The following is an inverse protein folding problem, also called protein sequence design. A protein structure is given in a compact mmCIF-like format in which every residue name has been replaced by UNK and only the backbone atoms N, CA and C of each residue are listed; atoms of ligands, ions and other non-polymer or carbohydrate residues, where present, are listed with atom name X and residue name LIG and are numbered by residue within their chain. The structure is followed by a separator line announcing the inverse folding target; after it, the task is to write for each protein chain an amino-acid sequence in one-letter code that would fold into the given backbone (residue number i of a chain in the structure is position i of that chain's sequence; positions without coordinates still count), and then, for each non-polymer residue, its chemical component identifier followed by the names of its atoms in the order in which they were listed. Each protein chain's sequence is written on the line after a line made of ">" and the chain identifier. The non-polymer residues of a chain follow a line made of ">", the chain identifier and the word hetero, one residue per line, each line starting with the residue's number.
data_IF_652938279174
#
_entry.id   IF_652938279174
#
_cell.length_a   1.000
_cell.length_b   1.000
_cell.length_c   1.000
_cell.angle_alpha   90.00
_cell.angle_beta   90.00
_cell.angle_gamma   90.00
#
_symmetry.space_group_name_H-M   'P 1'
#
loop_
_entity.id
_entity.type
_entity.pdbx_description
1 polymer ?
#
# COMPACT_ATOMS: atom_id res chain seq x y z
N UNK A 1 -8.59 -4.30 10.04
CA UNK A 1 -7.08 -4.79 10.46
C UNK A 1 -7.17 -4.67 11.90
N UNK A 2 -7.03 -5.47 12.74
CA UNK A 2 -7.05 -5.86 14.27
C UNK A 2 -5.49 -5.70 14.54
N UNK A 3 -5.53 -5.04 15.62
CA UNK A 3 -3.92 -4.52 15.76
C UNK A 3 -3.93 -4.37 17.54
N UNK A 4 -2.94 -5.04 18.17
CA UNK A 4 -2.41 -4.57 19.36
C UNK A 4 -0.84 -3.96 19.85
N UNK A 5 -0.85 -3.65 20.73
CA UNK A 5 0.51 -2.69 20.73
C UNK A 5 1.79 -3.42 20.91
N UNK A 6 2.80 -3.57 20.53
CA UNK A 6 4.02 -4.51 21.09
C UNK A 6 4.82 -3.26 21.59
N UNK A 7 5.01 -2.57 20.73
CA UNK A 7 6.33 -1.71 20.20
C UNK A 7 6.40 -0.30 19.86
N UNK A 8 6.68 0.67 19.86
CA UNK A 8 6.12 2.39 19.68
C UNK A 8 4.93 3.26 20.43
N UNK A 9 4.59 3.93 19.70
CA UNK A 9 3.65 4.80 20.21
C UNK A 9 2.43 4.24 20.21
N UNK A 10 1.52 4.48 21.05
CA UNK A 10 0.68 4.01 21.33
C UNK A 10 -0.76 5.31 20.99
N UNK A 11 -2.01 4.81 21.16
CA UNK A 11 -3.15 5.53 20.42
C UNK A 11 -4.06 6.01 18.91
N UNK A 12 -4.95 6.35 19.38
CA UNK A 12 -6.00 6.34 17.96
C UNK A 12 -5.46 6.65 17.23
N UNK A 13 -4.27 8.16 17.25
CA UNK A 13 -3.52 8.61 15.78
C UNK A 13 -2.73 7.52 15.25
N UNK A 14 -2.35 6.59 15.31
CA UNK A 14 -1.95 4.63 15.35
C UNK A 14 -2.36 4.01 14.97
N UNK A 15 -3.33 3.99 15.08
CA UNK A 15 -4.56 2.72 14.13
C UNK A 15 -4.70 2.88 13.12
N UNK A 16 -4.78 1.73 12.25
CA UNK A 16 -4.74 1.19 10.65
C UNK A 16 -6.00 1.60 10.67
N UNK A 17 -6.26 1.33 9.45
CA UNK A 17 -5.29 2.23 8.20
C UNK A 17 -5.07 3.73 8.58
N UNK A 18 -3.93 3.84 7.84
CA UNK A 18 -3.39 5.36 7.97
C UNK A 18 -3.99 5.68 6.26
N UNK A 19 -4.40 6.86 6.41
CA UNK A 19 -4.85 7.93 4.81
C UNK A 19 -3.87 8.74 4.67
N UNK A 20 -3.43 8.50 3.10
CA UNK A 20 -2.95 9.82 2.72
C UNK A 20 -4.06 10.56 1.77
N UNK A 21 -4.53 11.70 1.70
CA UNK A 21 -5.99 12.34 1.40
C UNK A 21 -5.17 13.53 0.42
N UNK A 22 -5.42 13.32 -0.80
CA UNK A 22 -5.08 14.33 -1.79
C UNK A 22 -6.32 14.57 -2.66
N UNK A 23 -6.79 15.92 -3.51
CA UNK A 23 -7.88 16.45 -4.25
C UNK A 23 -7.88 15.53 -5.53
N UNK A 24 -6.41 14.91 -5.96
CA UNK A 24 -6.70 13.81 -6.81
C UNK A 24 -7.23 12.61 -6.59
N UNK A 25 -7.98 12.12 -7.14
CA UNK A 25 -8.84 10.83 -6.51
C UNK A 25 -7.71 9.65 -6.70
N UNK A 26 -6.96 9.18 -7.92
CA UNK A 26 -5.77 8.53 -7.87
C UNK A 26 -4.74 8.75 -6.99
N UNK A 27 -4.30 10.13 -6.22
CA UNK A 27 -3.07 10.23 -5.06
C UNK A 27 -3.97 10.08 -3.93
N UNK A 28 -5.35 9.06 -3.76
CA UNK A 28 -5.12 9.25 -2.41
C UNK A 28 -4.69 7.36 -2.07
N UNK A 29 -4.52 7.29 -1.28
CA UNK A 29 -4.20 5.81 -0.47
C UNK A 29 -4.67 5.64 0.79
N UNK A 30 -4.80 4.50 0.87
CA UNK A 30 -5.10 3.88 2.22
C UNK A 30 -4.50 2.65 2.71
N UNK A 31 -3.84 2.73 3.53
CA UNK A 31 -2.06 1.85 3.89
C UNK A 31 -2.97 0.91 5.34
N UNK A 32 -2.49 -0.07 5.75
CA UNK A 32 -2.41 -1.23 6.59
C UNK A 32 -1.93 -2.31 6.29
N UNK A 33 -0.96 -3.13 7.74
CA UNK A 33 -0.25 -3.82 7.63
C UNK A 33 0.48 -4.21 8.93
N UNK A 34 1.39 -5.18 8.95
CA UNK A 34 2.32 -5.93 10.14
C UNK A 34 3.70 -5.60 9.88
N UNK A 35 4.42 -4.71 10.03
CA UNK A 35 5.65 -3.90 9.53
C UNK A 35 6.33 -4.02 11.00
N UNK A 36 8.01 -4.50 10.88
CA UNK A 36 9.05 -4.39 11.01
C UNK A 36 10.49 -4.32 10.22
N UNK A 37 10.55 -2.76 9.84
CA UNK A 37 11.28 -2.29 8.79
C UNK A 37 13.14 -2.13 9.61
N UNK A 38 13.78 -2.39 9.18
CA UNK A 38 14.87 -2.60 9.62
C UNK A 38 15.76 -1.11 9.18
N UNK A 39 15.43 -0.50 7.88
CA UNK A 39 15.87 0.91 7.29
C UNK A 39 15.28 1.89 7.24
N UNK A 40 14.08 2.06 8.68
CA UNK A 40 13.10 2.88 8.44
C UNK A 40 13.61 4.47 8.58
N UNK A 41 14.64 4.41 9.44
CA UNK A 41 15.54 6.04 9.46
C UNK A 41 16.07 6.38 7.94
N UNK A 42 17.03 5.54 7.65
CA UNK A 42 17.09 6.02 5.65
C UNK A 42 15.90 5.95 4.90
N UNK A 43 15.06 5.64 4.96
CA UNK A 43 13.29 5.68 4.15
C UNK A 43 13.22 6.93 4.47
N UNK A 44 12.85 7.79 6.12
CA UNK A 44 13.09 8.62 6.54
C UNK A 44 13.79 9.88 5.67
N UNK A 45 14.60 9.03 5.90
CA UNK A 45 16.06 10.86 5.50
C UNK A 45 15.73 10.83 4.23
N UNK A 46 15.89 9.60 3.34
CA UNK A 46 15.37 10.03 1.88
C UNK A 46 14.06 10.74 0.99
N UNK A 47 13.20 10.51 2.12
CA UNK A 47 11.89 11.10 1.80
C UNK A 47 11.77 12.95 2.21
N UNK A 48 12.75 13.09 3.19
CA UNK A 48 12.71 14.33 3.64
C UNK A 48 14.26 14.99 3.13
N UNK A 49 15.14 14.50 2.28
CA UNK A 49 16.27 14.96 1.53
C UNK A 49 15.55 15.19 0.34
N UNK A 50 13.91 15.23 -0.62
CA UNK A 50 13.39 15.38 -1.35
C UNK A 50 12.23 16.26 -1.29
N UNK A 51 12.34 17.01 0.09
CA UNK A 51 11.29 17.87 0.73
C UNK A 51 9.55 17.25 1.21
N UNK A 52 9.50 15.84 1.35
CA UNK A 52 8.84 15.44 1.97
C UNK A 52 9.01 15.68 3.09
N UNK A 53 7.62 15.65 4.10
CA UNK A 53 7.95 16.11 5.78
C UNK A 53 7.15 15.36 6.81
N UNK A 54 7.43 13.93 6.93
CA UNK A 54 6.31 13.12 8.10
C UNK A 54 5.76 13.33 8.78
N UNK A 55 4.54 13.83 8.75
CA UNK A 55 3.85 14.08 10.32
C UNK A 55 3.88 13.54 11.33
N UNK A 56 3.94 11.85 11.17
CA UNK A 56 4.48 11.26 12.36
C UNK A 56 5.51 10.29 11.84
N UNK A 57 6.48 9.59 12.89
CA UNK A 57 7.58 9.15 12.97
C UNK A 57 6.99 7.02 13.14
N UNK A 58 6.54 6.53 12.54
CA UNK A 58 6.40 5.20 12.26
C UNK A 58 6.00 4.58 11.44
N UNK A 59 6.88 3.25 11.02
CA UNK A 59 6.92 2.38 9.62
C UNK A 59 5.65 2.53 8.77
N UNK A 60 4.80 2.56 9.24
CA UNK A 60 3.61 2.52 8.00
C UNK A 60 3.39 4.00 7.77
N UNK A 61 3.39 4.83 8.30
CA UNK A 61 3.23 6.15 8.04
C UNK A 61 4.62 6.70 6.99
N UNK A 62 5.69 6.51 7.55
CA UNK A 62 6.71 6.44 6.58
C UNK A 62 6.79 5.70 5.12
N UNK A 63 6.04 4.58 5.33
CA UNK A 63 6.03 3.64 3.92
C UNK A 63 4.27 3.91 3.33
N UNK A 64 3.51 4.84 3.93
CA UNK A 64 2.70 5.40 3.43
C UNK A 64 2.94 6.47 2.59
N UNK A 65 4.10 7.66 2.92
CA UNK A 65 4.29 8.85 2.90
C UNK A 65 5.44 8.04 1.07
N UNK A 66 6.31 7.46 1.41
CA UNK A 66 7.09 6.78 0.33
C UNK A 66 6.13 6.82 -1.12
N UNK A 67 5.25 5.55 -0.46
CA UNK A 67 4.42 5.24 -1.76
C UNK A 67 3.63 6.25 -1.94
N UNK A 68 3.18 6.91 -1.56
CA UNK A 68 2.09 8.50 -1.96
C UNK A 68 3.30 9.35 -2.92
N UNK A 69 4.10 9.53 -2.68
CA UNK A 69 5.34 10.15 -3.71
C UNK A 69 5.63 9.91 -4.69
N UNK A 70 5.95 8.21 -4.68
CA UNK A 70 5.82 7.24 -5.80
C UNK A 70 4.29 7.43 -7.05
N UNK A 71 3.72 7.19 -6.06
CA UNK A 71 1.85 7.87 -6.74
C UNK A 71 1.84 8.98 -7.36
N UNK A 72 2.13 9.67 -6.67
CA UNK A 72 2.14 11.09 -7.51
C UNK A 72 2.92 11.50 -8.27
N UNK A 73 4.44 10.53 -8.68
CA UNK A 73 5.08 10.67 -9.89
C UNK A 73 4.26 10.27 -10.88
N UNK A 74 3.75 8.52 -11.12
CA UNK A 74 2.97 8.13 -11.49
C UNK A 74 2.06 9.32 -12.23
N UNK A 75 1.12 9.22 -11.14
CA UNK A 75 -0.07 10.45 -11.49
C UNK A 75 0.04 12.11 -12.48
N UNK A 76 1.85 12.36 -11.94
CA UNK A 76 2.03 13.31 -12.88
C UNK A 76 2.30 13.07 -14.23
N UNK A 77 3.13 11.99 -14.48
CA UNK A 77 3.74 11.87 -15.76
C UNK A 77 2.40 10.73 -16.41
N UNK A 78 1.16 10.62 -16.21
CA UNK A 78 -0.04 10.05 -16.88
C UNK A 78 -0.61 11.39 -17.19
N UNK A 79 -0.43 12.63 -16.09
CA UNK A 79 -1.19 13.84 -16.85
C UNK A 79 -0.83 14.06 -17.71
N UNK A 80 0.71 14.47 -17.82
CA UNK A 80 1.32 14.92 -18.76
C UNK A 80 0.96 14.72 -20.42
N UNK A 81 0.80 13.05 -20.20
CA UNK A 81 0.61 11.95 -21.89
C UNK A 81 -1.08 12.63 -22.08
N UNK A 82 -1.79 12.46 -20.89
CA UNK A 82 -3.01 12.36 -21.33
C UNK A 82 -3.46 14.46 -21.95
N UNK A 83 -2.83 15.53 -21.16
CA UNK A 83 -2.33 16.78 -21.93
C UNK A 83 -1.88 16.93 -23.38
N UNK A 84 -0.72 16.06 -23.60
CA UNK A 84 0.04 15.68 -24.91
C UNK A 84 -1.13 15.01 -26.04
N UNK A 85 -2.14 14.38 -25.72
CA UNK A 85 -3.01 13.47 -26.14
C UNK A 85 -4.39 14.49 -26.74
N UNK A 86 -4.42 15.58 -25.82
CA UNK A 86 -5.64 16.79 -26.06
C UNK A 86 -6.60 16.60 -24.83
N UNK A 87 -6.72 15.64 -23.96
CA UNK A 87 -7.66 15.46 -23.04
C UNK A 87 -7.53 16.75 -22.27
N UNK A 88 -8.94 16.82 -21.93
CA UNK A 88 -9.37 18.27 -20.64
C UNK A 88 -9.90 17.22 -19.87
N UNK A 89 -10.23 18.16 -18.51
CA UNK A 89 -11.11 18.09 -17.50
C UNK A 89 -10.87 16.54 -16.82
N UNK A 90 -12.13 16.12 -16.82
CA UNK A 90 -12.80 14.16 -16.46
C UNK A 90 -11.86 13.24 -17.52
N UNK A 91 -11.81 13.76 -18.19
CA UNK A 91 -11.11 12.81 -19.52
C UNK A 91 -9.53 12.41 -18.91
N UNK A 92 -9.05 13.64 -18.57
CA UNK A 92 -7.80 13.30 -17.65
C UNK A 92 -7.88 12.39 -16.75
N UNK A 93 -8.77 12.39 -15.75
CA UNK A 93 -8.89 11.71 -14.35
C UNK A 93 -9.04 9.75 -15.06
N UNK A 94 -10.13 9.88 -15.75
CA UNK A 94 -10.26 8.65 -16.56
C UNK A 94 -9.11 8.18 -17.44
N UNK A 95 -8.44 8.64 -17.88
CA UNK A 95 -7.24 8.53 -18.08
C UNK A 95 -5.74 8.05 -17.42
N UNK A 96 -5.90 8.69 -16.63
CA UNK A 96 -5.04 8.16 -15.20
C UNK A 96 -5.50 7.02 -14.58
N UNK A 97 -7.01 7.10 -14.43
CA UNK A 97 -7.10 6.18 -13.16
C UNK A 97 -7.04 4.71 -14.40
N UNK A 98 -7.26 4.35 -15.59
CA UNK A 98 -7.59 3.48 -17.06
C UNK A 98 -5.83 3.30 -17.02
N UNK A 99 -4.89 4.22 -16.54
CA UNK A 99 -3.26 3.56 -16.94
C UNK A 99 -2.26 3.86 -16.06
N UNK A 100 -2.91 3.64 -14.83
CA UNK A 100 -2.01 4.06 -13.84
C UNK A 100 -1.15 2.05 -13.63
N UNK A 101 -0.08 2.49 -13.37
CA UNK A 101 0.55 1.21 -13.07
C UNK A 101 1.11 0.74 -11.70
N UNK A 102 -0.10 0.64 -10.89
CA UNK A 102 0.06 0.75 -9.42
C UNK A 102 1.07 -0.84 -9.18
N UNK A 103 1.40 -1.80 -9.92
CA UNK A 103 2.07 -2.56 -9.95
C UNK A 103 4.12 -2.45 -9.89
N UNK A 104 4.58 -1.69 -10.81
CA UNK A 104 5.38 -0.88 -11.19
C UNK A 104 5.74 -0.10 -9.83
N UNK A 105 4.61 0.90 -9.77
CA UNK A 105 5.15 1.63 -8.61
C UNK A 105 5.33 0.95 -7.44
N UNK A 106 4.73 -0.43 -6.76
CA UNK A 106 5.10 -0.72 -5.69
C UNK A 106 6.68 -1.61 -5.72
N UNK A 107 6.67 -2.38 -7.21
CA UNK A 107 7.75 -2.85 -7.29
C UNK A 107 9.40 -2.27 -7.43
N UNK A 108 9.26 -0.85 -7.30
CA UNK A 108 9.80 0.06 -7.47
C UNK A 108 10.03 0.99 -6.17
N UNK A 109 9.11 0.74 -5.52
CA UNK A 109 9.40 1.27 -3.94
C UNK A 109 9.62 0.42 -3.08
N UNK A 110 9.40 -1.06 -3.24
CA UNK A 110 10.12 -2.25 -1.94
C UNK A 110 11.09 -2.73 -2.48
N UNK A 111 12.13 -2.12 -3.69
CA UNK A 111 13.54 -1.80 -3.83
C UNK A 111 13.95 -1.41 -2.77
N UNK A 112 13.94 -0.44 -1.73
CA UNK A 112 14.68 0.53 -0.86
C UNK A 112 14.00 -0.23 0.50
N UNK A 113 12.98 -1.37 0.16
CA UNK A 113 12.63 -1.70 1.89
C UNK A 113 13.19 -2.76 2.55
N UNK A 114 13.73 -2.83 3.62
CA UNK A 114 14.18 -3.70 4.08
C UNK A 114 13.66 -4.09 5.59
N UNK A 115 13.58 -5.47 6.04
CA UNK A 115 12.42 -6.16 7.04
C UNK A 115 11.91 -6.99 6.96
N UNK A 116 10.82 -7.32 7.89
CA UNK A 116 9.54 -8.20 8.03
C UNK A 116 8.31 -7.63 7.74
N UNK A 117 7.75 -7.53 6.54
CA UNK A 117 6.23 -6.55 6.00
C UNK A 117 5.15 -7.48 5.29
N UNK A 118 4.18 -7.23 5.89
CA UNK A 118 2.78 -7.66 5.06
C UNK A 118 1.67 -6.45 4.97
N UNK A 119 1.76 -5.56 3.85
CA UNK A 119 0.85 -4.49 3.77
C UNK A 119 -0.25 -5.18 2.83
N UNK A 120 -1.60 -4.22 2.72
CA UNK A 120 -2.36 -4.06 2.28
C UNK A 120 -2.93 -2.69 2.31
N UNK A 121 -2.97 -2.60 0.93
CA UNK A 121 -3.44 -0.74 0.26
C UNK A 121 -4.79 -0.90 -0.31
N UNK A 122 -5.58 0.39 -0.71
CA UNK A 122 -6.33 0.71 -1.60
C UNK A 122 -6.02 1.79 -1.86
N UNK A 123 -6.11 2.26 -3.22
CA UNK A 123 -5.84 3.65 -3.76
C UNK A 123 -7.11 4.31 -3.91
N UNK A 124 -7.70 5.40 -4.32
CA UNK A 124 -8.40 6.51 -4.36
C UNK A 124 -9.71 6.19 -5.64
N UNK A 125 -8.80 5.64 -6.26
CA UNK A 125 -9.27 4.83 -7.61
C UNK A 125 -9.83 3.38 -7.71
N UNK A 126 -9.89 2.95 -6.55
CA UNK A 126 -10.36 1.36 -6.00
C UNK A 126 -9.52 0.54 -6.41
N UNK A 127 -8.28 0.28 -6.97
CA UNK A 127 -7.85 -0.72 -6.81
C UNK A 127 -7.15 -0.50 -5.41
N UNK A 128 -6.87 -2.46 -5.40
CA UNK A 128 -6.13 -2.95 -3.90
C UNK A 128 -5.17 -3.76 -4.22
N UNK A 129 -4.53 -3.59 -3.56
CA UNK A 129 -3.03 -4.82 -3.42
C UNK A 129 -2.64 -5.42 -1.74
N UNK A 130 -2.00 -6.13 -2.19
CA UNK A 130 -1.37 -6.52 -1.23
C UNK A 130 0.46 -7.16 -1.39
N UNK A 131 1.28 -6.65 -0.44
CA UNK A 131 2.61 -7.21 -0.53
C UNK A 131 3.50 -7.45 0.71
N UNK A 132 4.27 -8.58 0.54
CA UNK A 132 4.66 -9.24 1.35
C UNK A 132 6.33 -9.01 1.15
N UNK A 133 7.09 -9.47 2.24
CA UNK A 133 8.60 -9.14 2.36
C UNK A 133 8.75 -10.29 1.08
N UNK A 134 10.12 -10.01 0.76
CA UNK A 134 10.62 -10.88 -0.31
C UNK A 134 11.51 -12.04 0.64
N UNK A 135 11.62 -12.48 1.90
CA UNK A 135 12.15 -13.44 3.00
C UNK A 135 11.10 -13.95 3.24
N UNK A 136 9.96 -13.61 3.14
CA UNK A 136 8.72 -14.15 4.00
C UNK A 136 8.81 -14.12 5.33
N UNK A 137 9.22 -12.98 5.86
CA UNK A 137 9.37 -13.07 7.51
C UNK A 137 7.80 -13.02 8.48
N UNK A 138 7.32 -11.91 7.59
CA UNK A 138 5.85 -11.81 8.08
C UNK A 138 4.85 -12.93 7.11
N UNK A 139 3.76 -13.77 7.61
CA UNK A 139 3.02 -14.88 7.34
C UNK A 139 1.84 -13.69 6.64
N UNK A 140 1.68 -14.52 5.46
CA UNK A 140 0.46 -13.74 4.57
C UNK A 140 -0.32 -15.08 3.56
N UNK A 141 -1.83 -15.25 3.68
CA UNK A 141 -1.95 -16.64 3.16
C UNK A 141 -3.35 -15.38 2.22
N UNK A 142 -3.76 -16.42 1.17
CA UNK A 142 -4.74 -15.61 0.32
C UNK A 142 -5.38 -16.73 -0.22
N UNK A 143 -7.10 -16.36 -0.19
CA UNK A 143 -8.16 -17.29 -1.20
C UNK A 143 -9.02 -16.15 -2.03
N UNK A 144 -9.07 -17.04 -3.11
CA UNK A 144 -9.52 -15.81 -4.16
C UNK A 144 -10.86 -16.82 -5.03
N UNK A 145 -12.06 -16.61 -4.97
CA UNK A 145 -13.31 -17.56 -6.04
C UNK A 145 -13.66 -16.05 -6.77
N UNK A 146 -14.50 -16.68 -7.42
CA UNK A 146 -15.22 -15.34 -8.35
C UNK A 146 -16.24 -14.34 -8.09
N UNK A 147 -16.33 -14.34 -6.57
CA UNK A 147 -16.83 -13.52 -5.64
C UNK A 147 -16.28 -12.47 -4.99
N UNK A 148 -15.21 -13.23 -4.55
CA UNK A 148 -14.21 -12.82 -3.32
C UNK A 148 -12.82 -12.70 -3.48
N UNK A 149 -11.89 -11.83 -3.02
CA UNK A 149 -10.41 -11.66 -2.53
C UNK A 149 -10.20 -11.83 -1.51
N UNK A 150 -9.26 -12.60 -0.38
CA UNK A 150 -9.52 -12.56 1.19
C UNK A 150 -7.95 -12.60 1.35
N UNK A 151 -7.33 -11.42 2.56
CA UNK A 151 -6.21 -11.99 2.52
C UNK A 151 -5.95 -11.70 4.47
N UNK A 152 -5.48 -12.75 4.78
CA UNK A 152 -5.01 -13.21 6.15
C UNK A 152 -3.77 -13.28 6.52
N UNK A 153 -3.21 -12.85 7.98
CA UNK A 153 -1.89 -13.46 8.67
C UNK A 153 -1.76 -15.04 8.62
N UNK A 154 -3.26 -15.11 9.38
CA UNK A 154 -3.02 -17.00 9.26
C UNK A 154 -3.74 -17.71 8.44
N UNK A 155 -3.72 -19.30 7.77
CA UNK A 155 -4.40 -19.73 7.18
C UNK A 155 -5.86 -20.10 7.68
N UNK A 156 -5.83 -20.51 9.19
CA UNK A 156 -7.15 -21.18 10.00
C UNK A 156 -8.09 -19.62 9.64
N UNK A 157 -7.76 -18.92 9.95
CA UNK A 157 -8.55 -17.26 10.26
C UNK A 157 -9.36 -17.63 8.72
N UNK A 158 -8.79 -17.84 7.44
CA UNK A 158 -9.77 -18.14 6.08
C UNK A 158 -10.66 -19.28 6.27
N UNK A 159 -9.71 -20.58 6.49
CA UNK A 159 -10.42 -21.59 6.58
C UNK A 159 -11.81 -21.20 7.62
N UNK A 160 -11.40 -21.17 8.57
CA UNK A 160 -12.63 -21.09 9.71
C UNK A 160 -13.96 -19.98 9.38
N UNK A 161 -13.15 -18.47 8.66
CA UNK A 161 -14.74 -17.52 7.98
C UNK A 161 -15.40 -17.93 6.85
N UNK A 162 -14.41 -18.77 6.24
CA UNK A 162 -15.20 -19.46 4.55
C UNK A 162 -15.58 -20.58 4.64
N UNK A 163 -15.32 -21.51 5.56
CA UNK A 163 -15.95 -23.38 5.29
C UNK A 163 -14.91 -23.54 4.34
N UNK A 164 -13.19 -22.99 3.81
CA UNK A 164 -12.67 -23.58 3.24
C UNK A 164 -11.99 -24.16 3.26
N UNK A 165 -11.61 -25.03 2.64
CA UNK A 165 -10.48 -25.96 2.70
C UNK A 165 -8.74 -25.43 3.06
N UNK A 166 -7.77 -26.18 3.40
CA UNK A 166 -6.44 -25.35 3.11
C UNK A 166 -5.88 -25.82 2.09
N UNK A 167 -6.09 -26.62 1.00
CA UNK A 167 -5.25 -26.42 -0.40
C UNK A 167 -5.70 -25.59 -1.30
N UNK A 168 -7.21 -25.14 -0.82
CA UNK A 168 -7.34 -23.44 -1.92
C UNK A 168 -6.62 -22.32 -0.81
N UNK A 169 -5.99 -22.57 -0.07
CA UNK A 169 -5.34 -21.13 0.39
C UNK A 169 -4.08 -21.01 0.26
N UNK A 170 -3.48 -20.41 -0.67
CA UNK A 170 -2.12 -20.40 -1.17
C UNK A 170 -1.65 -19.25 -0.06
N UNK A 171 -0.58 -19.29 0.45
CA UNK A 171 0.56 -18.38 0.94
C UNK A 171 1.17 -17.27 -0.08
N UNK A 172 1.47 -15.82 0.00
CA UNK A 172 1.39 -14.76 -0.51
C UNK A 172 2.93 -14.49 -0.71
#
# INVERSE_FOLDING_TARGET
>A
HLRYSTTGKSGISYVHPFLRRNNWRAKNLALCGNFNMTNVDEIFARITAIGQHPRKYADTYIMLEQLGHRLDREVERLFNLAEAEGLAGMDITRYIENHIDLANVLRTSSKEWDGGYVMCGLTGSGETFAVRDPWGIRTAFWYQDDEIAVLASERPVIQTALNVSADRIREL
#
